data_IF_347307702347
#
_entry.id   IF_347307702347
#
_cell.length_a   1.000
_cell.length_b   1.000
_cell.length_c   1.000
_cell.angle_alpha   90.00
_cell.angle_beta   90.00
_cell.angle_gamma   90.00
#
_symmetry.space_group_name_H-M   'P 1'
#
loop_
_entity.id
_entity.type
_entity.pdbx_description
1 polymer ?
#
# COMPACT_ATOMS: atom_id res chain seq x y z
N UNK A 1 6.98 -9.20 1.72
CA UNK A 1 8.42 -9.54 1.70
C UNK A 1 8.55 -10.54 2.83
N UNK A 2 7.96 -11.71 2.50
CA UNK A 2 8.01 -13.16 3.52
C UNK A 2 7.91 -14.04 1.77
N UNK A 3 6.38 -14.19 1.35
CA UNK A 3 5.78 -14.88 0.17
C UNK A 3 6.84 -15.16 -0.51
N UNK A 4 7.33 -14.25 -1.42
CA UNK A 4 8.86 -14.03 -2.60
C UNK A 4 9.53 -15.20 -2.04
N UNK A 5 10.62 -15.09 -1.07
CA UNK A 5 11.08 -16.37 -0.73
C UNK A 5 10.58 -17.61 -0.35
N UNK A 6 9.59 -17.43 0.28
CA UNK A 6 9.12 -19.04 0.95
C UNK A 6 7.98 -19.28 -0.40
N UNK A 7 7.77 -18.79 -1.48
CA UNK A 7 7.36 -19.29 -2.55
C UNK A 7 8.23 -20.48 -3.78
N UNK A 8 9.62 -20.11 -3.23
CA UNK A 8 10.61 -21.15 -3.59
C UNK A 8 10.54 -22.51 -2.73
N UNK A 9 9.61 -22.22 -1.29
CA UNK A 9 10.26 -23.38 -0.69
C UNK A 9 8.35 -24.45 -1.04
N UNK A 10 7.61 -24.01 -0.95
CA UNK A 10 6.19 -23.80 -1.25
C UNK A 10 5.28 -22.71 -1.55
N UNK A 11 3.99 -22.91 -2.57
CA UNK A 11 3.39 -21.93 -3.00
C UNK A 11 1.99 -22.22 -1.98
N UNK A 12 2.39 -22.91 -0.78
CA UNK A 12 0.44 -23.12 -0.10
C UNK A 12 1.06 -21.66 1.03
N UNK A 13 2.49 -21.61 1.00
CA UNK A 13 2.82 -21.02 2.97
C UNK A 13 1.97 -19.66 2.28
N UNK A 14 2.19 -18.76 1.04
CA UNK A 14 1.76 -17.23 0.91
C UNK A 14 0.18 -17.36 0.88
N UNK A 15 0.04 -18.93 0.27
CA UNK A 15 -1.58 -18.95 -0.15
C UNK A 15 -2.17 -18.46 1.30
N UNK A 16 -1.94 -19.04 2.40
CA UNK A 16 -2.96 -19.42 3.89
C UNK A 16 -2.51 -18.21 4.31
N UNK A 17 -1.39 -17.50 4.55
CA UNK A 17 -1.11 -16.26 4.75
C UNK A 17 -2.11 -15.16 4.28
N UNK A 18 -2.09 -15.01 2.90
CA UNK A 18 -3.13 -14.28 2.14
C UNK A 18 -4.67 -14.61 2.43
N UNK A 19 -4.61 -16.20 2.85
CA UNK A 19 -6.31 -16.30 3.02
C UNK A 19 -6.84 -15.85 4.35
N UNK A 20 -5.76 -15.96 5.57
CA UNK A 20 -5.77 -15.14 6.58
C UNK A 20 -6.12 -13.84 6.86
N UNK A 21 -4.74 -13.27 6.00
CA UNK A 21 -5.36 -11.85 6.39
C UNK A 21 -6.40 -11.21 5.51
N UNK A 22 -6.68 -11.62 4.59
CA UNK A 22 -8.16 -11.17 3.61
C UNK A 22 -9.10 -11.86 4.65
N UNK A 23 -9.62 -12.95 5.56
CA UNK A 23 -10.29 -12.86 6.29
C UNK A 23 -10.17 -12.10 7.50
N UNK A 24 -9.04 -11.19 7.80
CA UNK A 24 -9.04 -10.95 9.78
C UNK A 24 -9.60 -9.56 8.74
N UNK A 25 -9.10 -8.80 7.58
CA UNK A 25 -9.72 -7.98 6.55
C UNK A 25 -11.13 -7.78 6.79
N UNK A 26 -11.96 -8.44 6.33
CA UNK A 26 -12.99 -9.13 6.15
C UNK A 26 -14.10 -8.28 7.30
N UNK A 27 -13.39 -9.19 8.17
CA UNK A 27 -14.26 -9.67 9.61
C UNK A 27 -13.79 -7.92 10.14
N UNK A 28 -12.88 -7.50 9.98
CA UNK A 28 -13.45 -5.81 10.73
C UNK A 28 -14.30 -4.63 9.55
N UNK A 29 -14.37 -5.24 8.41
CA UNK A 29 -15.02 -4.25 7.86
C UNK A 29 -16.22 -4.74 8.66
N UNK A 30 -17.14 -5.84 8.13
CA UNK A 30 -18.11 -6.34 8.80
C UNK A 30 -18.35 -5.92 10.07
N UNK A 31 -17.49 -5.46 11.36
CA UNK A 31 -17.99 -5.40 12.54
C UNK A 31 -17.85 -3.85 12.44
N UNK A 32 -17.38 -2.92 11.99
CA UNK A 32 -17.35 -1.65 11.64
C UNK A 32 -18.78 -1.16 12.33
N UNK A 33 -19.49 -1.07 11.69
CA UNK A 33 -20.91 -0.68 11.62
C UNK A 33 -21.58 -0.87 12.77
N UNK A 34 -21.76 -2.51 13.32
CA UNK A 34 -21.80 -2.82 14.55
C UNK A 34 -21.02 -2.34 15.73
N UNK A 35 -19.80 -2.09 15.78
CA UNK A 35 -18.87 -1.32 16.53
C UNK A 35 -19.19 -0.02 16.61
N UNK A 36 -19.23 1.00 16.27
CA UNK A 36 -20.36 2.27 16.32
C UNK A 36 -21.60 2.07 16.89
N UNK A 37 -22.62 1.62 16.51
CA UNK A 37 -23.94 1.41 17.35
C UNK A 37 -23.72 0.91 18.46
N UNK A 38 -22.63 0.30 19.33
CA UNK A 38 -22.67 -0.14 20.43
C UNK A 38 -21.58 0.57 21.48
N UNK A 39 -20.88 1.88 20.46
CA UNK A 39 -19.93 2.21 21.66
C UNK A 39 -20.64 3.98 21.97
N UNK A 40 -21.50 4.60 21.01
CA UNK A 40 -22.24 5.77 21.05
C UNK A 40 -23.52 5.74 20.88
N UNK A 41 -24.50 6.42 21.68
CA UNK A 41 -25.82 6.89 21.85
C UNK A 41 -26.27 6.99 20.47
N UNK A 42 -27.60 6.40 20.32
CA UNK A 42 -28.01 6.23 19.50
C UNK A 42 -28.60 7.33 18.66
N UNK A 43 -29.03 8.54 18.63
CA UNK A 43 -28.58 10.14 18.42
C UNK A 43 -27.16 10.55 16.90
N UNK A 44 -26.50 10.02 17.81
CA UNK A 44 -25.02 10.34 17.11
C UNK A 44 -24.40 9.11 16.32
N UNK A 45 -24.78 8.17 16.00
CA UNK A 45 -24.27 7.50 15.12
C UNK A 45 -24.26 7.57 13.86
N UNK A 46 -25.33 8.48 13.29
CA UNK A 46 -24.96 8.46 11.43
C UNK A 46 -24.61 9.85 12.17
N UNK A 47 -24.23 11.04 12.26
CA UNK A 47 -23.12 11.53 12.17
C UNK A 47 -21.51 11.07 12.27
N UNK A 48 -21.37 10.17 13.22
CA UNK A 48 -20.31 9.53 13.57
C UNK A 48 -19.41 8.51 12.26
N UNK A 49 -20.47 7.89 11.94
CA UNK A 49 -20.44 7.25 10.40
C UNK A 49 -20.23 7.88 9.38
N UNK A 50 -20.70 9.05 9.47
CA UNK A 50 -20.76 10.32 8.44
C UNK A 50 -18.87 11.12 8.61
N UNK A 51 -18.49 11.56 9.61
CA UNK A 51 -17.42 12.23 9.66
C UNK A 51 -16.20 10.83 9.69
N UNK A 52 -16.66 9.18 10.05
CA UNK A 52 -15.38 8.59 9.46
C UNK A 52 -15.53 8.52 8.30
N UNK A 53 -16.61 7.66 7.47
CA UNK A 53 -16.67 7.87 6.02
C UNK A 53 -15.64 8.88 5.38
N UNK A 54 -16.04 9.96 6.05
CA UNK A 54 -15.23 11.38 5.01
C UNK A 54 -14.04 11.42 5.20
N UNK A 55 -13.77 11.56 6.94
CA UNK A 55 -11.42 10.90 6.94
C UNK A 55 -11.34 9.77 6.48
N UNK A 56 -12.15 8.95 6.27
CA UNK A 56 -11.29 7.30 5.93
C UNK A 56 -11.54 7.62 4.39
N UNK A 57 -12.25 8.95 3.31
CA UNK A 57 -12.08 9.41 2.23
C UNK A 57 -10.70 9.85 2.20
N UNK A 58 -10.43 10.86 2.34
CA UNK A 58 -9.61 11.67 2.92
C UNK A 58 -8.39 11.10 2.39
N UNK A 59 -8.08 10.92 3.82
CA UNK A 59 -7.00 9.11 4.20
C UNK A 59 -6.55 8.47 3.20
N UNK A 60 -7.57 7.92 2.28
CA UNK A 60 -7.44 6.88 1.29
C UNK A 60 -6.90 8.00 0.04
N UNK A 61 -7.39 9.15 -0.21
CA UNK A 61 -6.59 9.86 -1.05
C UNK A 61 -5.42 10.43 -0.95
N UNK A 62 -5.24 11.03 0.15
CA UNK A 62 -3.64 11.01 0.63
C UNK A 62 -2.73 10.16 0.45
N UNK A 63 -3.64 9.04 0.89
CA UNK A 63 -2.49 7.71 0.61
C UNK A 63 -2.06 7.28 -0.87
N UNK A 64 -3.06 7.25 -1.49
CA UNK A 64 -2.82 6.66 -2.95
C UNK A 64 -2.26 7.80 -3.63
N UNK A 65 -1.86 9.35 -3.54
CA UNK A 65 -1.62 10.60 -4.33
C UNK A 65 -0.19 10.25 -3.67
N UNK A 66 0.05 10.15 -2.62
CA UNK A 66 1.69 9.74 -2.08
C UNK A 66 1.97 8.69 -2.36
N UNK A 67 1.57 7.45 -2.69
CA UNK A 67 1.99 6.20 -2.97
C UNK A 67 2.32 6.27 -4.65
N UNK A 68 1.88 7.18 -5.10
CA UNK A 68 2.00 7.18 -6.83
C UNK A 68 3.77 8.01 -6.64
N UNK A 69 3.48 9.27 -5.86
CA UNK A 69 5.01 10.07 -5.77
C UNK A 69 5.90 9.49 -5.01
N UNK A 70 5.73 8.58 -4.45
CA UNK A 70 6.56 7.06 -3.66
C UNK A 70 6.83 6.40 -5.27
N UNK A 71 6.57 5.63 -5.50
CA UNK A 71 6.59 4.78 -6.59
C UNK A 71 7.49 5.39 -8.03
N UNK A 72 7.19 6.61 -8.56
CA UNK A 72 7.95 7.67 -9.01
C UNK A 72 9.02 7.77 -8.77
N UNK A 73 9.26 8.04 -7.41
CA UNK A 73 10.62 8.30 -7.00
C UNK A 73 11.39 7.08 -6.57
N UNK A 74 11.17 6.05 -6.42
CA UNK A 74 11.59 4.64 -6.01
C UNK A 74 12.18 4.33 -7.61
N UNK A 75 11.36 4.42 -8.55
CA UNK A 75 11.74 4.19 -10.21
C UNK A 75 12.84 4.98 -10.72
N UNK A 76 12.59 6.42 -10.23
CA UNK A 76 13.74 6.96 -10.94
C UNK A 76 15.34 6.89 -10.14
N UNK A 77 15.02 6.84 -9.08
CA UNK A 77 16.20 6.81 -8.33
C UNK A 77 16.89 5.28 -8.15
N UNK A 78 15.68 4.56 -8.26
CA UNK A 78 16.35 2.90 -7.63
C UNK A 78 16.35 1.87 -8.80
N UNK A 79 16.27 2.22 -9.78
CA UNK A 79 16.55 1.63 -11.33
C UNK A 79 17.54 0.79 -11.40
N UNK A 80 17.99 -0.13 -11.90
CA UNK A 80 19.27 -0.02 -12.48
C UNK A 80 18.87 -1.00 -13.53
N UNK A 81 19.76 -0.59 -14.22
CA UNK A 81 19.97 -1.47 -15.68
C UNK A 81 21.35 -2.15 -16.50
N UNK A 82 21.40 -3.44 -16.29
CA UNK A 82 23.00 -3.65 -16.53
C UNK A 82 24.00 -3.17 -15.61
N UNK A 83 23.04 -3.03 -14.29
CA UNK A 83 24.36 -2.52 -13.06
C UNK A 83 24.27 -1.51 -12.70
N UNK A 84 24.22 -0.48 -13.43
CA UNK A 84 23.88 1.29 -13.52
C UNK A 84 22.93 1.59 -13.11
N UNK A 85 22.58 3.33 -12.28
CA UNK A 85 21.26 3.21 -12.00
C UNK A 85 20.85 4.28 -13.13
N UNK A 86 19.92 4.09 -13.33
CA UNK A 86 18.64 4.64 -14.87
C UNK A 86 19.13 5.42 -14.75
N UNK A 87 18.98 6.47 -13.64
CA UNK A 87 19.78 8.52 -14.18
C UNK A 87 21.02 8.37 -15.25
N UNK A 88 22.02 7.06 -14.46
CA UNK A 88 23.21 7.71 -15.12
C UNK A 88 23.26 7.20 -16.99
N UNK A 89 22.57 5.98 -17.04
CA UNK A 89 22.43 5.64 -18.23
C UNK A 89 21.63 6.43 -19.01
N UNK A 90 20.51 7.16 -18.39
CA UNK A 90 19.29 7.71 -19.31
C UNK A 90 19.26 9.46 -18.48
N UNK A 91 20.14 9.99 -18.60
CA UNK A 91 20.07 11.63 -17.88
C UNK A 91 19.07 12.15 -18.16
N UNK A 92 18.50 11.85 -19.36
CA UNK A 92 17.23 12.60 -20.27
C UNK A 92 15.80 12.05 -19.13
N UNK A 93 15.82 11.48 -18.05
CA UNK A 93 14.81 10.72 -16.91
C UNK A 93 14.78 11.74 -16.25
N UNK A 94 15.65 12.96 -15.83
CA UNK A 94 15.56 13.95 -14.83
C UNK A 94 14.86 14.83 -14.99
N UNK A 95 14.79 15.20 -15.87
CA UNK A 95 13.75 16.34 -16.18
C UNK A 95 12.55 16.05 -16.92
N UNK A 96 11.37 16.32 -16.27
CA UNK A 96 9.75 15.61 -16.60
C UNK A 96 9.26 16.09 -17.79
N UNK A 97 9.88 17.33 -18.45
CA UNK A 97 9.30 17.55 -20.00
C UNK A 97 10.55 16.40 -20.79
N UNK A 98 11.41 16.26 -20.72
CA UNK A 98 12.37 15.69 -21.58
C UNK A 98 12.06 13.74 -21.61
N UNK A 99 11.66 13.79 -20.00
CA UNK A 99 11.57 12.20 -19.47
C UNK A 99 10.03 11.50 -20.33
N UNK A 100 9.19 12.62 -20.33
CA UNK A 100 7.58 12.11 -21.55
C UNK A 100 8.26 12.33 -22.97
N UNK A 101 8.57 12.88 -22.90
CA UNK A 101 9.32 12.96 -24.73
C UNK A 101 9.94 12.10 -25.13
N UNK A 102 11.04 11.50 -24.49
CA UNK A 102 12.12 10.32 -24.02
C UNK A 102 11.01 8.52 -24.18
N UNK A 103 10.34 9.21 -23.29
CA UNK A 103 9.17 7.55 -23.09
C UNK A 103 8.28 7.43 -24.14
N UNK A 104 8.17 8.57 -24.60
CA UNK A 104 6.93 8.28 -25.95
C UNK A 104 7.73 8.43 -27.09
N UNK A 105 8.95 8.72 -27.78
CA UNK A 105 9.90 8.47 -28.42
C UNK A 105 10.38 6.66 -28.60
N UNK A 106 10.29 6.11 -27.59
CA UNK A 106 10.66 4.87 -27.33
C UNK A 106 9.24 3.65 -26.98
N UNK A 107 8.04 4.36 -27.54
CA UNK A 107 6.92 3.74 -27.35
C UNK A 107 6.14 3.48 -25.76
N UNK A 108 6.55 4.17 -24.97
CA UNK A 108 6.40 3.89 -23.47
C UNK A 108 5.22 4.72 -22.98
N UNK A 109 4.56 4.56 -22.26
CA UNK A 109 3.75 5.07 -21.36
C UNK A 109 3.95 5.50 -20.22
N UNK A 110 5.46 5.07 -20.00
CA UNK A 110 5.67 5.14 -18.40
C UNK A 110 6.93 4.26 -18.34
N UNK A 111 7.36 5.01 -16.91
CA UNK A 111 9.30 4.20 -16.57
C UNK A 111 8.90 2.75 -17.13
N UNK A 112 8.08 2.33 -16.58
CA UNK A 112 8.04 0.87 -16.23
C UNK A 112 7.85 0.23 -17.19
N UNK A 113 6.92 0.73 -18.30
CA UNK A 113 6.91 0.09 -19.80
C UNK A 113 8.07 0.90 -20.79
N UNK A 114 9.14 1.16 -20.07
CA UNK A 114 9.95 1.64 -20.65
C UNK A 114 10.88 0.60 -20.19
N UNK A 115 11.13 0.09 -18.87
CA UNK A 115 11.92 -0.65 -18.26
C UNK A 115 11.67 -2.08 -18.43
N UNK A 116 10.71 -2.67 -18.88
CA UNK A 116 10.09 -4.00 -19.26
C UNK A 116 10.20 -3.99 -21.03
N UNK A 117 10.30 -2.60 -21.58
CA UNK A 117 10.82 -3.06 -23.02
C UNK A 117 12.33 -3.09 -23.26
N UNK A 118 13.30 -2.54 -22.09
CA UNK A 118 14.43 -3.05 -22.20
C UNK A 118 14.73 -3.80 -21.47
N UNK A 119 13.85 -4.40 -20.30
CA UNK A 119 14.26 -6.37 -20.34
C UNK A 119 13.53 -7.12 -21.02
N UNK A 120 12.81 -6.88 -22.34
CA UNK A 120 12.79 -7.59 -23.04
C UNK A 120 13.57 -7.48 -24.27
N UNK A 121 14.32 -6.57 -24.54
CA UNK A 121 15.76 -6.28 -25.16
C UNK A 121 16.65 -7.24 -24.53
N UNK A 122 16.47 -7.94 -23.90
CA UNK A 122 17.95 -9.06 -23.05
C UNK A 122 18.51 -7.71 -21.87
N UNK A 123 17.84 -6.60 -21.52
CA UNK A 123 19.30 -6.10 -20.97
C UNK A 123 18.88 -6.28 -19.16
N UNK A 124 19.51 -6.51 -18.48
CA UNK A 124 19.23 -6.90 -16.85
C UNK A 124 19.22 -5.44 -16.04
N UNK A 125 17.42 -5.67 -16.17
CA UNK A 125 16.88 -5.03 -15.05
C UNK A 125 16.75 -4.70 -14.00
N UNK A 126 16.97 -4.39 -12.70
CA UNK A 126 16.10 -3.74 -11.32
C UNK A 126 15.56 -3.13 -11.43
N UNK A 127 14.39 -3.19 -11.16
CA UNK A 127 12.96 -2.08 -10.81
C UNK A 127 13.23 -1.63 -9.51
N UNK A 128 13.59 -0.63 -9.37
CA UNK A 128 13.02 0.05 -8.03
C UNK A 128 12.00 0.47 -7.33
N UNK A 129 10.55 -0.41 -8.85
CA UNK A 129 9.23 -0.60 -7.68
C UNK A 129 9.45 -1.30 -6.59
N UNK A 130 10.57 -2.44 -6.82
CA UNK A 130 9.95 -3.30 -5.41
C UNK A 130 10.36 -2.85 -4.05
N UNK A 131 11.72 -1.64 -4.04
CA UNK A 131 11.95 -0.95 -3.26
C UNK A 131 10.68 0.14 -2.38
N UNK A 132 9.84 0.44 -3.42
CA UNK A 132 8.74 1.41 -3.12
C UNK A 132 7.10 0.26 -2.02
N UNK A 133 7.59 -1.16 -2.77
CA UNK A 133 6.16 -1.53 -2.61
C UNK A 133 6.59 -2.04 -1.19
N UNK A 134 8.11 -1.83 -0.38
CA UNK A 134 8.62 -2.38 0.62
C UNK A 134 8.48 -0.93 1.91
N UNK A 135 8.69 -0.10 1.37
CA UNK A 135 8.26 0.95 2.27
C UNK A 135 6.62 1.48 2.33
N UNK A 136 6.07 1.25 1.47
CA UNK A 136 4.73 1.44 1.63
C UNK A 136 3.78 0.31 2.31
N UNK A 137 4.41 -0.79 2.10
CA UNK A 137 3.65 -2.27 3.03
C UNK A 137 4.03 -2.31 4.77
N UNK A 138 5.10 -1.89 4.19
CA UNK A 138 5.89 -1.49 6.13
C UNK A 138 5.52 -0.30 6.80
N UNK A 139 4.77 0.30 6.19
CA UNK A 139 4.27 2.11 6.98
C UNK A 139 2.51 1.59 7.22
N UNK A 140 2.21 0.62 6.32
CA UNK A 140 0.52 0.05 6.58
C UNK A 140 0.43 -1.17 7.90
N UNK A 141 1.67 -1.76 7.89
CA UNK A 141 1.49 -2.77 8.61
C UNK A 141 1.45 -2.24 10.04
N UNK A 142 2.83 -1.06 10.21
CA UNK A 142 2.40 -0.25 11.32
C UNK A 142 1.48 0.90 11.40
N UNK A 143 0.71 1.39 10.51
CA UNK A 143 -0.50 1.62 11.03
C UNK A 143 -1.65 0.96 11.45
N UNK A 144 -1.45 -0.21 10.79
CA UNK A 144 -2.25 -1.13 11.41
C UNK A 144 -2.26 -1.46 13.19
N UNK A 145 -1.47 -1.79 13.30
CA UNK A 145 -0.76 -1.75 14.41
C UNK A 145 -1.15 -0.73 15.76
N UNK A 146 -1.10 0.27 15.20
CA UNK A 146 -1.24 1.66 16.13
C UNK A 146 -2.74 1.90 16.16
N UNK A 147 -3.59 1.28 15.04
CA UNK A 147 -5.19 1.46 14.82
C UNK A 147 -5.62 0.20 15.81
N UNK A 148 -5.05 -0.92 16.28
CA UNK A 148 -5.13 -2.31 17.19
C UNK A 148 -4.91 -1.58 18.35
N UNK A 149 -3.98 -0.57 18.57
CA UNK A 149 -3.48 -0.43 19.94
C UNK A 149 -4.89 0.69 20.50
N UNK A 150 -5.17 1.55 19.99
CA UNK A 150 -5.48 2.67 20.13
C UNK A 150 -7.59 2.08 20.00
N UNK A 151 -7.86 1.37 19.10
CA UNK A 151 -9.33 0.59 19.74
C UNK A 151 -9.23 -0.77 21.04
N UNK A 152 -7.84 -1.23 21.30
CA UNK A 152 -7.63 -1.60 22.50
C UNK A 152 -7.43 -0.35 24.11
N UNK A 153 -7.25 0.54 23.68
CA UNK A 153 -6.92 1.60 24.82
C UNK A 153 -8.84 2.30 24.81
N UNK A 154 -9.25 2.32 23.94
CA UNK A 154 -10.78 2.81 23.53
C UNK A 154 -11.93 2.48 23.91
N UNK A 155 -11.49 1.00 24.10
CA UNK A 155 -13.27 -0.55 24.53
C UNK A 155 -13.06 -0.14 26.07
N UNK A 156 -14.49 0.10 26.43
CA UNK A 156 -14.53 0.04 27.71
C UNK A 156 -14.45 -1.62 28.40
N UNK A 157 -14.42 -1.72 29.76
CA UNK A 157 -14.68 -2.88 30.44
C UNK A 157 -15.67 -2.91 30.86
N UNK A 158 -16.28 -3.90 30.07
CA UNK A 158 -18.08 -4.21 30.68
C UNK A 158 -18.09 -4.63 31.55
N UNK A 159 -19.05 -4.14 33.07
CA UNK A 159 -19.03 -5.32 33.86
C UNK A 159 -20.20 -6.16 33.85
N UNK A 160 -20.30 -7.18 34.40
CA UNK A 160 -21.82 -7.93 34.50
C UNK A 160 -23.10 -7.55 35.17
N UNK A 161 -23.91 -7.15 34.56
CA UNK A 161 -24.93 -7.04 35.55
C UNK A 161 -25.26 -7.90 36.70
N UNK A 162 -25.25 -7.70 37.94
CA UNK A 162 -25.09 -8.80 39.37
C UNK A 162 -26.33 -8.42 39.55
N UNK A 163 -27.77 -7.71 39.30
CA UNK A 163 -29.03 -7.66 39.80
C UNK A 163 -29.90 -8.38 39.03
N UNK A 164 -30.09 -9.52 39.33
CA UNK A 164 -31.31 -10.19 39.13
C UNK A 164 -32.38 -10.04 40.35
#
# INVERSE_FOLDING_TARGET
MLAQPLGHISYWVPVVIIGIAGAAHQAWSANIFSTIGDMFPKKAIATITGIGGMAGGIGSFLINKGSGLLFDFTQKNWSTVNGQALLEKFPQLNNPDTAESFLKANGAGSIEDFLKHLAASGETVANGINSGYMIIFSICAVAYLIGWVVMKLLVPKYKPITDL
#
